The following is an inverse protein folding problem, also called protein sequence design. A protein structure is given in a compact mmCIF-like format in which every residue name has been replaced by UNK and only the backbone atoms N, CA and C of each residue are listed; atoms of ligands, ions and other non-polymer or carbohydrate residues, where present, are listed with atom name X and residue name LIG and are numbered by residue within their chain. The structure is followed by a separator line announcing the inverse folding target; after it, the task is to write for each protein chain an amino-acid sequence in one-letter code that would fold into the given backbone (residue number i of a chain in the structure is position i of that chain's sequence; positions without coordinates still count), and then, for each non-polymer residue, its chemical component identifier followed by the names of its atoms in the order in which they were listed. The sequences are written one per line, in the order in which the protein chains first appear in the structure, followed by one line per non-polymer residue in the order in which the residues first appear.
data_IF_721698699977
#
_entry.id   IF_721698699977
#
_cell.length_a   1.000
_cell.length_b   1.000
_cell.length_c   1.000
_cell.angle_alpha   90.00
_cell.angle_beta   90.00
_cell.angle_gamma   90.00
#
_symmetry.space_group_name_H-M   'P 1'
#
loop_
_entity.id
_entity.type
_entity.pdbx_description
1 polymer ?
#
# COMPACT_ATOMS: atom_id res chain seq x y z
N UNK A 1 -34.43 7.16 -3.65
CA UNK A 1 -32.84 6.63 -3.85
C UNK A 1 -32.47 5.23 -4.12
N UNK A 2 -31.36 5.26 -5.68
CA UNK A 2 -31.18 4.02 -6.20
C UNK A 2 -30.19 3.55 -5.20
N UNK A 3 -29.91 2.17 -4.53
CA UNK A 3 -29.19 2.02 -3.51
C UNK A 3 -28.02 0.86 -4.43
N UNK A 4 -26.98 1.09 -4.83
CA UNK A 4 -25.83 0.83 -5.48
C UNK A 4 -25.37 -0.29 -4.52
N UNK A 5 -25.29 -1.58 -4.91
CA UNK A 5 -24.42 -2.73 -4.33
C UNK A 5 -23.09 -2.84 -5.07
N UNK A 6 -22.01 -3.10 -4.11
CA UNK A 6 -20.92 -4.05 -4.32
C UNK A 6 -20.61 -5.15 -3.66
N UNK A 7 -20.23 -6.46 -4.60
CA UNK A 7 -19.91 -7.16 -4.39
C UNK A 7 -19.19 -8.23 -4.26
N UNK A 8 -18.54 -8.77 -3.29
CA UNK A 8 -17.51 -9.56 -2.66
C UNK A 8 -17.86 -10.91 -2.03
N UNK A 9 -16.32 -11.74 -2.41
CA UNK A 9 -16.45 -12.38 -1.35
C UNK A 9 -15.54 -12.61 -0.25
N UNK A 10 -15.87 -13.42 0.69
CA UNK A 10 -15.43 -13.13 2.30
C UNK A 10 -15.08 -14.65 3.18
N UNK A 11 -14.00 -14.48 4.12
CA UNK A 11 -14.46 -15.63 5.16
C UNK A 11 -14.56 -14.85 6.15
N UNK A 12 -15.48 -15.33 6.79
CA UNK A 12 -16.54 -14.52 8.13
C UNK A 12 -15.85 -15.53 9.13
N UNK A 13 -15.97 -14.56 10.52
CA UNK A 13 -15.73 -15.49 11.71
C UNK A 13 -17.14 -15.04 12.71
N UNK A 14 -16.87 -15.59 13.57
CA UNK A 14 -17.76 -15.55 14.45
C UNK A 14 -17.22 -15.86 16.12
N UNK A 15 -17.44 -14.34 16.68
CA UNK A 15 -17.18 -14.27 17.94
C UNK A 15 -19.00 -14.39 18.78
N UNK A 16 -19.01 -15.44 20.09
CA UNK A 16 -20.32 -14.97 20.97
C UNK A 16 -20.02 -14.54 22.23
N UNK A 17 -20.43 -14.16 22.55
CA UNK A 17 -20.47 -13.21 24.28
C UNK A 17 -21.70 -13.29 24.97
N UNK A 18 -22.45 -14.27 25.81
CA UNK A 18 -23.67 -13.99 26.27
C UNK A 18 -25.03 -14.22 25.24
N UNK A 19 -25.31 -13.56 25.70
CA UNK A 19 -26.69 -13.68 24.20
C UNK A 19 -26.30 -12.71 23.00
N UNK A 20 -25.04 -12.20 22.66
CA UNK A 20 -24.21 -11.69 21.66
C UNK A 20 -24.05 -12.25 20.91
N UNK A 21 -24.02 -12.11 19.52
CA UNK A 21 -23.32 -12.83 18.28
C UNK A 21 -22.67 -11.69 17.45
N UNK A 22 -21.49 -11.55 17.03
CA UNK A 22 -20.20 -10.67 16.57
C UNK A 22 -20.17 -10.98 15.08
N UNK A 23 -19.80 -10.84 14.21
CA UNK A 23 -19.42 -11.23 12.77
C UNK A 23 -18.32 -10.36 12.68
N UNK A 24 -16.95 -11.21 12.35
CA UNK A 24 -15.95 -10.31 11.40
C UNK A 24 -15.37 -11.03 10.13
N UNK A 25 -14.57 -10.05 9.33
CA UNK A 25 -14.16 -10.51 8.33
C UNK A 25 -12.43 -9.96 7.75
N UNK A 26 -11.57 -10.72 7.97
CA UNK A 26 -10.72 -10.04 7.13
C UNK A 26 -11.24 -9.83 5.52
N UNK A 27 -11.00 -8.16 4.91
CA UNK A 27 -11.07 -8.10 3.94
C UNK A 27 -9.44 -7.57 2.89
N UNK A 28 -8.55 -8.90 2.43
CA UNK A 28 -7.65 -8.41 1.26
C UNK A 28 -7.93 -7.12 -0.29
N UNK A 29 -8.13 -5.58 -0.30
CA UNK A 29 -8.73 -4.91 -0.96
C UNK A 29 -7.23 -5.11 -1.73
N UNK A 30 -7.28 -4.66 -2.93
CA UNK A 30 -5.98 -3.90 -3.59
C UNK A 30 -5.94 -2.80 -3.14
N UNK A 31 -5.28 -1.89 -3.43
CA UNK A 31 -5.24 -0.23 -2.87
C UNK A 31 -4.02 0.57 -3.56
N UNK A 32 -4.37 1.31 -4.73
CA UNK A 32 -3.28 1.92 -5.28
C UNK A 32 -2.97 3.28 -4.51
N UNK A 33 -1.73 3.91 -4.09
CA UNK A 33 -1.13 4.25 -3.47
C UNK A 33 -0.49 5.39 -4.83
N UNK A 34 -0.75 6.93 -4.65
CA UNK A 34 -0.03 8.50 -4.97
C UNK A 34 1.28 7.81 -3.95
N UNK A 35 2.32 8.53 -5.37
CA UNK A 35 3.65 8.60 -4.20
C UNK A 35 4.20 9.78 -4.25
N UNK A 36 4.31 10.62 -2.89
CA UNK A 36 4.86 11.91 -3.07
C UNK A 36 6.55 11.46 -2.16
N UNK A 37 7.23 13.21 -2.75
CA UNK A 37 8.27 13.10 -2.01
C UNK A 37 8.60 13.44 -0.83
N UNK A 38 9.16 12.95 0.38
CA UNK A 38 9.21 14.12 1.07
C UNK A 38 11.10 14.35 1.13
N UNK A 39 11.31 15.36 2.14
CA UNK A 39 12.55 15.85 1.97
C UNK A 39 13.07 15.37 4.16
N UNK A 40 14.94 14.88 3.62
CA UNK A 40 15.05 14.79 5.09
C UNK A 40 16.21 13.72 5.48
N UNK A 41 15.42 12.36 4.36
CA UNK A 41 16.57 10.93 4.38
C UNK A 41 17.50 10.95 3.52
N UNK A 42 16.72 11.15 2.20
CA UNK A 42 17.51 11.05 0.83
C UNK A 42 17.12 12.05 0.05
N UNK A 43 17.65 12.70 -0.88
CA UNK A 43 17.69 13.55 -1.83
C UNK A 43 16.58 13.30 -2.72
N UNK A 44 15.30 14.21 -2.91
CA UNK A 44 14.47 13.99 -3.87
C UNK A 44 14.60 13.47 -5.24
N UNK A 45 15.68 14.09 -5.57
CA UNK A 45 16.64 13.33 -7.24
C UNK A 45 17.24 11.69 -7.05
N UNK A 46 18.02 11.68 -5.90
CA UNK A 46 18.31 10.42 -5.83
C UNK A 46 16.66 9.48 -5.75
N UNK A 47 15.97 9.85 -4.81
CA UNK A 47 15.03 8.85 -4.96
C UNK A 47 14.02 8.57 -5.93
N UNK A 48 14.01 9.53 -7.16
CA UNK A 48 13.07 9.49 -8.12
C UNK A 48 14.38 8.45 -9.03
N UNK A 49 15.27 8.69 -9.35
CA UNK A 49 16.59 8.28 -9.92
C UNK A 49 16.36 6.33 -9.77
N UNK A 50 16.44 6.34 -8.71
CA UNK A 50 16.61 4.97 -8.04
C UNK A 50 15.28 3.93 -8.21
N UNK A 51 13.97 4.83 -8.00
CA UNK A 51 12.74 3.74 -8.86
C UNK A 51 12.54 4.40 -10.17
N UNK A 52 12.96 5.22 -10.83
CA UNK A 52 12.94 5.03 -12.35
C UNK A 52 13.87 4.14 -12.75
N UNK A 53 14.85 3.68 -12.53
CA UNK A 53 16.27 2.70 -12.76
C UNK A 53 15.01 1.63 -12.35
N UNK A 54 15.03 1.30 -11.32
CA UNK A 54 14.17 0.15 -10.31
C UNK A 54 13.01 -0.63 -11.48
N UNK A 55 11.90 0.59 -11.92
CA UNK A 55 11.05 0.37 -12.99
C UNK A 55 11.56 -0.22 -13.71
N UNK A 56 12.17 0.16 -14.68
CA UNK A 56 12.93 -0.27 -15.83
C UNK A 56 13.76 -2.05 -15.72
N UNK A 57 13.93 -2.17 -14.81
CA UNK A 57 14.81 -3.51 -14.23
C UNK A 57 13.98 -4.22 -14.00
N UNK A 58 12.52 -4.22 -13.80
CA UNK A 58 11.89 -4.67 -12.82
C UNK A 58 11.77 -4.94 -11.55
N UNK A 59 12.45 -4.76 -11.15
CA UNK A 59 13.47 -4.55 -9.73
C UNK A 59 12.45 -4.38 -8.25
N UNK A 60 12.56 -4.94 -7.32
CA UNK A 60 11.37 -4.38 -6.19
C UNK A 60 12.25 -3.22 -5.26
N UNK A 61 11.80 -2.59 -4.42
CA UNK A 61 12.30 -1.26 -3.53
C UNK A 61 11.81 -2.09 -2.46
N UNK A 62 12.82 -1.56 -1.38
CA UNK A 62 12.54 -1.04 -0.50
C UNK A 62 12.10 0.19 0.55
N UNK A 63 11.05 0.69 0.53
CA UNK A 63 10.81 2.35 0.88
C UNK A 63 10.62 2.73 2.64
N UNK A 64 11.19 3.99 3.25
CA UNK A 64 10.81 4.86 4.42
C UNK A 64 9.30 5.18 4.21
N UNK A 65 8.81 5.45 4.34
CA UNK A 65 7.19 6.09 4.18
C UNK A 65 6.08 6.74 5.27
N UNK A 66 5.66 7.47 5.14
CA UNK A 66 4.46 8.06 5.88
C UNK A 66 3.15 7.58 5.42
N UNK A 67 2.50 7.08 5.93
CA UNK A 67 0.79 7.36 4.93
C UNK A 67 0.11 8.38 5.37
N UNK A 68 -0.46 8.93 4.41
CA UNK A 68 -2.37 9.85 4.53
C UNK A 68 -3.04 9.79 4.03
N UNK A 69 -4.33 10.61 4.45
CA UNK A 69 -5.53 10.05 3.40
C UNK A 69 -5.71 11.34 2.83
N UNK A 70 -5.55 11.78 1.46
CA UNK A 70 -5.83 12.45 0.56
C UNK A 70 -7.73 12.45 0.07
N UNK A 71 -8.25 13.96 -0.35
CA UNK A 71 -9.58 13.65 -0.97
C UNK A 71 -9.40 13.12 -2.21
N UNK A 72 -7.73 12.72 -2.64
CA UNK A 72 -8.13 12.01 -3.89
C UNK A 72 -7.48 10.31 -4.22
N UNK A 73 -7.11 10.00 -2.61
CA UNK A 73 -7.22 8.82 -2.20
C UNK A 73 -6.00 8.56 -1.31
N UNK A 74 -5.30 7.22 -0.98
CA UNK A 74 -4.15 7.45 -0.09
C UNK A 74 -3.01 7.75 -0.86
N UNK A 75 -2.29 8.46 0.23
CA UNK A 75 -0.86 8.58 -0.30
C UNK A 75 0.35 8.75 0.17
N UNK A 76 1.66 7.73 -0.10
CA UNK A 76 2.44 7.40 0.55
C UNK A 76 3.78 8.88 0.42
N UNK A 77 4.15 9.59 1.30
CA UNK A 77 5.12 10.09 1.52
C UNK A 77 6.51 9.57 1.82
N UNK A 78 7.38 9.18 0.46
CA UNK A 78 8.41 8.38 0.52
C UNK A 78 9.98 9.93 0.95
N UNK A 79 10.32 8.86 1.76
CA UNK A 79 11.64 9.72 2.26
C UNK A 79 13.12 8.80 1.97
N UNK A 80 13.10 7.79 1.96
CA UNK A 80 14.30 7.17 1.26
C UNK A 80 13.36 5.69 0.24
N UNK A 81 14.60 5.19 -0.10
CA UNK A 81 14.23 4.33 -1.91
C UNK A 81 15.50 3.36 -1.54
N UNK A 82 15.46 1.96 -1.30
CA UNK A 82 16.89 1.24 -1.52
C UNK A 82 15.92 -0.34 -2.87
N UNK A 83 17.42 -0.25 -3.48
CA UNK A 83 16.92 -1.60 -4.56
C UNK A 83 17.04 -3.02 -3.55
N UNK A 84 16.01 -3.78 -3.97
CA UNK A 84 16.51 -5.34 -2.99
C UNK A 84 16.93 -5.79 -4.43
N UNK A 85 18.00 -6.97 -3.97
CA UNK A 85 18.04 -7.58 -4.15
C UNK A 85 17.41 -8.44 -5.24
N UNK A 86 17.46 -8.81 -6.61
CA UNK A 86 16.83 -9.10 -7.12
C UNK A 86 16.55 -10.74 -7.47
N UNK A 87 15.48 -11.07 -7.01
CA UNK A 87 15.08 -12.49 -6.55
C UNK A 87 15.73 -13.49 -8.23
N UNK A 88 16.62 -14.34 -7.92
CA UNK A 88 17.53 -14.82 -8.57
C UNK A 88 18.57 -13.81 -9.66
N UNK A 89 19.61 -13.56 -9.22
CA UNK A 89 20.90 -13.12 -10.22
C UNK A 89 21.36 -13.94 -10.61
N UNK A 90 21.23 -14.28 -12.37
CA UNK A 90 21.55 -15.19 -13.00
C UNK A 90 22.76 -15.81 -12.77
#
# INVERSE_FOLDING_TARGET
MQVQFNKRSISPSVFKKDDKIYFSTTVFSPVRYNLNFGEGMMPVEQMKSVLEQCAENAQDVEIEFTESQTKFGPVMQIFSVKPLPKKNPA
#
